data_IF_513719531101
#
_entry.id   IF_513719531101
#
_cell.length_a   1.000
_cell.length_b   1.000
_cell.length_c   1.000
_cell.angle_alpha   90.00
_cell.angle_beta   90.00
_cell.angle_gamma   90.00
#
_symmetry.space_group_name_H-M   'P 1'
#
loop_
_entity.id
_entity.type
_entity.pdbx_description
1 polymer ?
#
# COMPACT_ATOMS: atom_id res chain seq x y z
N UNK A 1 -19.11 -19.09 1.35
CA UNK A 1 -18.15 -19.02 1.04
C UNK A 1 -17.90 -17.72 0.17
N UNK A 2 -18.34 -17.19 -0.83
CA UNK A 2 -17.72 -16.07 -1.66
C UNK A 2 -18.77 -14.81 -1.29
N UNK A 3 -19.93 -14.95 -0.51
CA UNK A 3 -20.77 -14.26 0.24
C UNK A 3 -19.71 -13.42 0.75
N UNK A 4 -19.20 -14.02 2.12
CA UNK A 4 -18.56 -13.66 2.80
C UNK A 4 -17.00 -12.77 2.55
N UNK A 5 -16.39 -13.41 1.39
CA UNK A 5 -15.30 -12.74 0.55
C UNK A 5 -15.81 -11.31 0.12
N UNK A 6 -16.82 -11.63 -0.79
CA UNK A 6 -17.40 -10.27 -1.03
C UNK A 6 -17.66 -9.12 -0.06
N UNK A 7 -18.33 -9.86 0.99
CA UNK A 7 -18.80 -8.69 2.16
C UNK A 7 -17.42 -8.27 2.91
N UNK A 8 -16.33 -8.90 3.09
CA UNK A 8 -15.29 -8.57 3.76
C UNK A 8 -14.42 -7.43 2.83
N UNK A 9 -14.50 -8.08 1.60
CA UNK A 9 -13.83 -6.75 0.41
C UNK A 9 -14.59 -5.35 0.39
N UNK A 10 -15.87 -5.69 0.33
CA UNK A 10 -16.90 -4.39 0.21
C UNK A 10 -16.85 -3.94 1.48
N UNK A 11 -16.28 -4.06 2.78
CA UNK A 11 -16.01 -3.25 4.03
C UNK A 11 -14.46 -2.78 3.76
N UNK A 12 -13.75 -3.46 3.67
CA UNK A 12 -12.27 -3.51 3.49
C UNK A 12 -12.30 -1.54 2.30
N UNK A 13 -13.02 -2.13 1.27
CA UNK A 13 -13.11 -0.90 0.47
C UNK A 13 -13.81 0.34 1.35
N UNK A 14 -14.64 0.16 1.66
CA UNK A 14 -15.60 1.54 2.39
C UNK A 14 -14.38 1.84 2.96
N UNK A 15 -14.28 1.01 4.23
CA UNK A 15 -13.10 1.50 5.63
C UNK A 15 -11.83 2.50 4.47
N UNK A 16 -11.15 1.83 3.81
CA UNK A 16 -10.05 2.35 2.97
C UNK A 16 -10.38 3.85 2.47
N UNK A 17 -11.51 4.00 1.57
CA UNK A 17 -12.19 4.82 0.94
C UNK A 17 -12.42 5.90 2.48
N UNK A 18 -13.56 5.74 3.15
CA UNK A 18 -13.81 6.13 4.72
C UNK A 18 -12.35 7.29 5.13
N UNK A 19 -11.30 6.32 5.36
CA UNK A 19 -10.20 7.08 6.00
C UNK A 19 -9.09 8.05 4.98
N UNK A 20 -9.43 7.76 3.63
CA UNK A 20 -9.03 8.31 2.42
C UNK A 20 -9.70 10.00 2.36
N UNK A 21 -10.61 10.29 3.66
CA UNK A 21 -11.70 11.34 3.09
C UNK A 21 -11.46 12.08 4.51
N UNK A 22 -11.85 10.95 5.57
CA UNK A 22 -12.56 11.74 6.74
C UNK A 22 -11.47 11.50 8.16
N UNK A 23 -10.04 11.12 7.38
CA UNK A 23 -8.96 10.92 8.78
C UNK A 23 -8.84 12.17 8.85
N UNK A 24 -7.79 12.74 10.23
CA UNK A 24 -7.08 13.49 10.55
C UNK A 24 -6.17 13.58 9.53
N UNK A 25 -5.92 15.08 9.13
CA UNK A 25 -4.57 15.40 8.22
C UNK A 25 -3.59 15.29 9.15
N UNK A 26 -2.55 14.03 8.74
CA UNK A 26 -0.98 13.97 8.98
C UNK A 26 -0.30 14.86 8.96
N UNK A 27 0.61 15.78 9.87
CA UNK A 27 1.47 16.62 9.22
C UNK A 27 2.99 16.30 8.71
N UNK A 28 2.96 14.32 8.38
CA UNK A 28 4.06 14.13 7.78
C UNK A 28 3.33 14.23 6.18
N UNK A 29 2.33 13.63 5.90
CA UNK A 29 1.73 13.80 4.12
C UNK A 29 2.64 15.42 3.26
N UNK A 30 2.12 16.15 4.33
CA UNK A 30 3.27 17.52 3.48
C UNK A 30 4.23 17.28 3.13
N UNK A 31 5.14 16.60 4.32
CA UNK A 31 6.71 16.30 4.28
C UNK A 31 6.91 15.49 3.10
N UNK A 32 6.19 14.65 2.91
CA UNK A 32 6.34 13.92 1.91
C UNK A 32 5.87 13.89 0.34
N UNK A 33 5.20 14.84 0.96
CA UNK A 33 4.44 15.09 -0.97
C UNK A 33 5.85 16.11 -1.26
N UNK A 34 6.06 17.19 -0.63
CA UNK A 34 7.07 18.59 -0.49
C UNK A 34 7.92 17.99 -0.98
N UNK A 35 8.58 16.09 -0.75
CA UNK A 35 9.81 15.80 -1.57
C UNK A 35 9.26 15.23 -2.65
N UNK A 36 8.25 14.76 -2.85
CA UNK A 36 8.42 14.08 -4.22
C UNK A 36 8.24 15.14 -5.21
N UNK A 37 7.67 16.83 -4.92
CA UNK A 37 7.18 17.72 -5.76
C UNK A 37 9.14 17.95 -5.90
N UNK A 38 10.15 18.23 -5.48
CA UNK A 38 11.41 18.08 -5.21
C UNK A 38 11.72 17.32 -6.18
N UNK A 39 11.80 16.37 -5.98
CA UNK A 39 12.48 15.03 -6.92
C UNK A 39 12.01 15.10 -8.08
N UNK A 40 10.52 15.46 -8.01
CA UNK A 40 10.24 16.01 -9.47
C UNK A 40 10.77 17.05 -10.79
N UNK A 41 11.28 17.98 -9.49
CA UNK A 41 12.00 19.55 -10.12
C UNK A 41 13.46 19.23 -10.20
N UNK A 42 14.24 17.66 -9.60
CA UNK A 42 15.81 17.46 -10.39
C UNK A 42 16.30 17.21 -9.20
N UNK A 43 15.69 18.20 -7.88
CA UNK A 43 16.33 17.79 -6.26
C UNK A 43 16.83 16.28 -6.11
N UNK A 44 17.59 16.24 -5.36
CA UNK A 44 18.23 14.54 -5.00
C UNK A 44 17.71 15.17 -3.66
N UNK A 45 17.65 13.62 -2.60
CA UNK A 45 16.92 13.52 -1.46
C UNK A 45 18.72 13.37 -0.99
N UNK A 46 18.75 14.10 0.59
CA UNK A 46 20.09 14.16 1.61
C UNK A 46 21.00 15.06 0.61
N UNK A 47 21.19 15.33 -0.68
CA UNK A 47 22.00 16.35 -1.38
C UNK A 47 21.37 17.65 -1.51
N UNK A 48 20.30 17.98 -1.45
CA UNK A 48 20.08 19.09 -2.55
C UNK A 48 18.65 19.59 -1.36
N UNK A 49 18.26 18.37 -0.30
CA UNK A 49 17.10 19.00 0.73
C UNK A 49 17.58 17.51 1.61
N UNK A 50 17.04 17.84 3.28
CA UNK A 50 16.95 17.04 4.02
C UNK A 50 15.64 16.61 4.18
N UNK A 51 16.00 15.25 4.16
CA UNK A 51 14.92 13.80 4.16
C UNK A 51 15.36 12.72 4.93
N UNK A 52 14.46 12.62 5.80
CA UNK A 52 15.30 11.50 7.36
C UNK A 52 14.64 10.06 6.76
N UNK A 53 13.74 10.01 5.71
CA UNK A 53 13.00 8.32 6.01
C UNK A 53 13.74 8.07 4.16
N UNK A 54 14.16 6.66 4.39
CA UNK A 54 14.74 5.99 2.79
C UNK A 54 14.05 7.23 1.15
N UNK A 55 14.91 6.89 0.43
CA UNK A 55 14.88 8.23 -0.52
C UNK A 55 13.63 7.22 -1.67
N UNK A 56 13.42 5.71 -1.57
CA UNK A 56 12.22 5.32 -2.27
C UNK A 56 11.33 6.30 -2.70
N UNK A 57 10.48 6.75 -2.12
CA UNK A 57 9.28 7.26 -1.95
C UNK A 57 8.87 7.73 -2.35
N UNK A 58 9.72 9.57 -2.78
CA UNK A 58 9.47 10.70 -3.13
C UNK A 58 9.67 10.24 -4.36
N UNK A 59 10.29 9.44 -5.32
CA UNK A 59 10.87 8.90 -6.80
C UNK A 59 9.38 8.09 -7.37
N UNK A 60 8.99 7.39 -6.50
CA UNK A 60 7.79 6.34 -6.96
C UNK A 60 6.26 6.63 -7.60
N UNK A 61 6.81 7.87 -6.03
CA UNK A 61 5.35 9.13 -6.41
C UNK A 61 4.90 9.96 -6.89
N UNK A 62 6.76 10.03 -7.16
CA UNK A 62 6.37 11.26 -8.51
C UNK A 62 6.26 10.83 -9.95
N UNK A 63 6.78 9.61 -9.95
CA UNK A 63 6.41 8.85 -11.22
C UNK A 63 5.28 8.91 -11.59
N UNK A 64 4.44 8.13 -10.46
CA UNK A 64 2.70 7.74 -10.67
C UNK A 64 1.84 9.01 -10.71
N UNK A 65 2.71 10.44 -10.02
CA UNK A 65 1.37 11.71 -10.12
C UNK A 65 1.19 11.97 -11.29
N UNK A 66 0.35 13.06 -11.61
CA UNK A 66 -0.23 12.72 -12.52
C UNK A 66 0.37 14.50 -12.52
N UNK A 67 0.55 14.83 -11.57
CA UNK A 67 1.24 16.84 -11.52
C UNK A 67 2.75 17.02 -10.92
N UNK A 68 3.15 18.00 -11.42
CA UNK A 68 4.57 18.56 -10.74
C UNK A 68 4.86 18.39 -9.61
N UNK A 69 3.35 19.24 -8.94
CA UNK A 69 2.73 19.73 -7.30
C UNK A 69 1.44 18.74 -7.23
N UNK A 70 1.97 17.03 -6.38
CA UNK A 70 0.68 16.53 -6.36
C UNK A 70 -0.24 17.23 -4.78
N UNK A 71 -1.33 17.12 -4.94
CA UNK A 71 -2.55 17.41 -4.03
C UNK A 71 -2.32 16.07 -3.19
N UNK A 72 -2.90 16.65 -1.91
CA UNK A 72 -3.14 15.44 -0.81
C UNK A 72 -3.70 14.81 -1.12
N UNK A 73 -4.86 14.56 -1.66
CA UNK A 73 -5.92 13.95 -2.21
C UNK A 73 -5.22 12.63 -3.38
N UNK A 74 -4.86 13.14 -4.39
CA UNK A 74 -3.50 12.51 -5.37
C UNK A 74 -2.71 11.50 -4.61
N UNK A 75 -1.97 12.25 -3.69
CA UNK A 75 -1.37 11.60 -2.76
C UNK A 75 -1.83 10.02 -2.22
N UNK A 76 -2.71 10.39 -1.44
CA UNK A 76 -3.63 9.31 -0.72
C UNK A 76 -4.34 8.06 -1.95
N UNK A 77 -4.49 8.56 -3.01
CA UNK A 77 -5.21 7.77 -3.93
C UNK A 77 -3.90 6.95 -4.57
N UNK A 78 -2.69 7.68 -4.40
CA UNK A 78 -1.52 6.45 -4.88
C UNK A 78 -1.24 5.71 -3.75
N UNK A 79 -0.92 6.36 -2.70
CA UNK A 79 -1.01 5.02 -0.94
C UNK A 79 -1.62 3.96 -1.34
N UNK A 80 -3.09 4.20 -1.01
CA UNK A 80 -4.08 3.32 -1.17
C UNK A 80 -4.02 2.52 -2.78
N UNK A 81 -3.53 2.86 -3.77
CA UNK A 81 -3.23 2.08 -4.62
C UNK A 81 -2.35 0.94 -4.48
N UNK A 82 -1.50 1.36 -3.76
CA UNK A 82 -0.10 0.37 -3.13
C UNK A 82 -0.69 -1.02 -1.98
N UNK A 83 -1.59 -0.24 -0.88
CA UNK A 83 -2.37 -0.62 -0.13
C UNK A 83 -3.45 -1.83 -0.69
N UNK A 84 -4.20 -1.56 -1.86
CA UNK A 84 -5.03 -2.29 -2.33
C UNK A 84 -4.16 -3.86 -2.91
N UNK A 85 -3.20 -3.41 -3.60
CA UNK A 85 -2.17 -4.09 -4.41
C UNK A 85 -1.40 -5.13 -3.58
N UNK A 86 -1.17 -4.73 -2.52
CA UNK A 86 -0.61 -5.19 -1.16
C UNK A 86 -1.52 -6.66 -0.67
N UNK A 87 -2.77 -5.66 -0.44
CA UNK A 87 -4.08 -6.41 0.36
C UNK A 87 -3.75 -7.86 -0.88
N UNK A 88 -4.52 -7.80 -1.67
CA UNK A 88 -4.68 -8.89 -2.76
C UNK A 88 -3.51 -9.70 -2.80
N UNK A 89 -2.16 -9.50 -3.05
CA UNK A 89 -1.10 -10.31 -3.08
C UNK A 89 -1.32 -11.10 -1.97
N UNK A 90 -1.29 -10.03 -0.39
CA UNK A 90 -1.29 -11.19 0.52
C UNK A 90 -2.88 -12.28 0.44
N UNK A 91 -3.83 -12.07 -0.04
CA UNK A 91 -5.43 -12.69 0.01
C UNK A 91 -4.65 -13.47 -0.83
N UNK A 92 -4.07 -13.44 -1.85
CA UNK A 92 -3.63 -14.39 -3.40
C UNK A 92 -2.80 -15.31 -2.54
N UNK A 93 -1.69 -15.05 -1.83
CA UNK A 93 -0.56 -15.93 -1.39
C UNK A 93 -1.57 -16.84 -0.14
N UNK A 94 -2.28 -16.24 0.47
CA UNK A 94 -3.24 -16.95 1.20
C UNK A 94 -3.55 -18.49 0.75
N UNK A 95 -4.57 -17.59 -0.56
CA UNK A 95 -5.60 -18.89 -1.04
C UNK A 95 -4.35 -19.86 -1.94
N UNK A 96 -3.19 -19.45 -2.49
CA UNK A 96 -2.67 -20.15 -2.53
C UNK A 96 -1.69 -21.33 -2.01
N UNK A 97 -1.65 -21.09 -0.84
CA UNK A 97 -0.78 -21.88 0.27
C UNK A 97 -1.34 -22.97 0.88
N UNK A 98 -3.00 -22.13 1.55
CA UNK A 98 -3.57 -22.91 2.68
C UNK A 98 -5.10 -23.04 1.80
N UNK A 99 -5.84 -22.48 0.69
CA UNK A 99 -7.00 -22.51 0.08
C UNK A 99 -7.27 -21.55 0.17
N UNK A 100 -9.24 -21.60 -0.44
CA UNK A 100 -9.97 -20.41 0.51
C UNK A 100 -10.61 -19.82 1.54
N UNK A 101 -10.34 -20.89 2.56
CA UNK A 101 -10.73 -20.52 3.99
C UNK A 101 -9.85 -19.62 4.48
N UNK A 102 -8.55 -19.41 4.19
CA UNK A 102 -7.07 -19.07 4.89
C UNK A 102 -7.33 -17.31 3.96
N UNK A 103 -7.47 -17.55 2.57
CA UNK A 103 -7.76 -16.42 2.00
C UNK A 103 -9.08 -15.61 2.60
N UNK A 104 -10.37 -16.19 2.59
CA UNK A 104 -11.53 -15.26 3.88
C UNK A 104 -11.10 -14.50 5.01
N UNK A 105 -9.74 -15.81 5.61
CA UNK A 105 -9.83 -15.40 7.24
C UNK A 105 -8.54 -13.94 7.45
N UNK A 106 -7.29 -13.91 6.06
CA UNK A 106 -6.39 -13.26 5.89
C UNK A 106 -7.36 -11.96 5.90
N UNK A 107 -8.30 -11.90 4.59
CA UNK A 107 -8.93 -10.48 4.05
C UNK A 107 -10.21 -10.17 5.27
N UNK A 108 -10.59 -10.67 6.36
CA UNK A 108 -11.08 -10.61 7.34
C UNK A 108 -10.41 -10.13 8.68
N UNK A 109 -9.26 -10.53 8.19
CA UNK A 109 -8.14 -9.96 9.70
C UNK A 109 -7.39 -8.67 9.16
N UNK A 110 -7.47 -8.48 7.97
CA UNK A 110 -7.47 -7.01 7.31
C UNK A 110 -8.04 -6.10 7.45
N UNK A 111 -9.59 -6.27 7.26
CA UNK A 111 -10.54 -5.85 7.42
C UNK A 111 -10.97 -5.20 8.78
N UNK A 112 -10.64 -6.17 9.47
CA UNK A 112 -10.92 -5.95 11.16
C UNK A 112 -9.67 -4.70 11.66
N UNK A 113 -8.23 -4.78 11.09
CA UNK A 113 -7.32 -4.36 11.03
C UNK A 113 -7.63 -2.67 11.45
N UNK A 114 -8.05 -1.90 11.69
CA UNK A 114 -8.61 -0.99 11.39
C UNK A 114 -7.40 0.36 11.66
N UNK A 115 -6.62 0.46 12.58
CA UNK A 115 -5.32 0.98 13.07
C UNK A 115 -4.58 0.77 11.67
N UNK A 116 -4.04 -0.51 11.00
CA UNK A 116 -3.48 -1.02 9.94
C UNK A 116 -4.09 -0.18 8.42
N UNK A 117 -5.23 -0.02 8.46
CA UNK A 117 -6.27 0.50 7.40
C UNK A 117 -6.12 1.78 7.27
N UNK A 118 -5.91 2.27 8.83
CA UNK A 118 -5.21 3.78 8.83
C UNK A 118 -4.12 4.49 8.54
N UNK A 119 -3.04 3.26 8.71
CA UNK A 119 -1.62 3.41 8.73
C UNK A 119 -1.30 3.67 6.78
N UNK A 120 -2.47 2.61 5.97
CA UNK A 120 -1.91 2.80 4.90
C UNK A 120 -2.73 3.27 3.73
N UNK A 121 -3.66 4.37 4.53
CA UNK A 121 -4.96 5.19 3.81
C UNK A 121 -3.95 6.58 3.46
N UNK A 122 -3.01 7.66 4.20
CA UNK A 122 -2.06 8.23 4.16
C UNK A 122 -1.09 8.22 3.39
N UNK A 123 -0.14 9.30 3.26
CA UNK A 123 0.90 9.63 2.44
C UNK A 123 2.06 9.52 3.04
N UNK A 124 2.22 8.55 3.62
CA UNK A 124 3.75 7.49 4.04
C UNK A 124 4.20 6.89 3.36
N UNK A 125 5.17 5.63 4.23
CA UNK A 125 6.61 4.93 3.52
C UNK A 125 5.19 3.81 3.94
N UNK A 126 4.51 3.03 4.69
CA UNK A 126 3.97 1.82 4.87
C UNK A 126 3.74 1.17 3.95
N UNK A 127 2.25 2.03 3.40
CA UNK A 127 2.06 0.68 2.29
C UNK A 127 2.54 0.70 1.13
N UNK A 128 3.69 1.16 1.11
CA UNK A 128 4.42 0.82 0.01
C UNK A 128 5.25 -0.19 0.32
N UNK A 129 5.78 0.36 1.64
CA UNK A 129 7.08 -0.92 2.41
C UNK A 129 6.01 -2.01 2.75
N UNK A 130 4.68 -1.96 2.86
CA UNK A 130 3.90 -3.28 2.90
C UNK A 130 4.20 -4.14 1.84
N UNK A 131 3.72 -3.21 0.42
CA UNK A 131 3.79 -3.87 -0.81
C UNK A 131 5.07 -4.59 -0.95
N UNK A 132 6.55 -3.60 -0.95
CA UNK A 132 7.68 -4.68 -1.33
C UNK A 132 7.86 -5.84 -0.30
N UNK A 133 7.81 -5.43 0.96
CA UNK A 133 7.98 -7.05 1.45
C UNK A 133 6.73 -8.21 1.00
N UNK A 134 5.39 -7.79 1.20
CA UNK A 134 4.67 -8.64 0.07
C UNK A 134 5.47 -9.42 -1.15
N UNK A 135 5.61 -8.31 -1.86
CA UNK A 135 5.82 -9.03 -3.46
C UNK A 135 7.35 -9.71 -3.00
N UNK A 136 8.59 -9.39 -2.15
CA UNK A 136 9.58 -10.20 -2.05
C UNK A 136 9.34 -11.48 -1.71
N UNK A 137 8.61 -11.38 -0.69
CA UNK A 137 7.46 -12.31 0.30
C UNK A 137 7.25 -13.66 -1.03
N UNK A 138 6.86 -12.97 -2.08
CA UNK A 138 5.69 -13.58 -3.43
C UNK A 138 6.87 -14.12 -3.83
N UNK A 139 7.82 -13.29 -4.60
CA UNK A 139 9.39 -14.15 -5.17
C UNK A 139 9.64 -15.02 -4.32
N UNK A 140 9.98 -14.87 -3.30
CA UNK A 140 10.74 -15.88 -2.53
C UNK A 140 9.82 -17.23 -2.65
N UNK A 141 8.56 -17.11 -2.07
CA UNK A 141 8.06 -18.33 -2.31
C UNK A 141 7.92 -19.14 -3.66
N UNK A 142 7.85 -18.19 -4.82
CA UNK A 142 8.30 -18.82 -6.49
C UNK A 142 9.07 -19.20 -6.47
N UNK A 143 10.52 -19.02 -6.40
CA UNK A 143 11.71 -19.23 -6.66
C UNK A 143 11.92 -20.74 -5.49
N UNK A 144 11.60 -20.64 -4.52
CA UNK A 144 11.84 -22.12 -3.38
C UNK A 144 10.84 -23.23 -4.31
N UNK A 145 9.97 -23.32 -5.23
CA UNK A 145 9.19 -24.51 -5.88
C UNK A 145 8.14 -25.08 -4.97
N UNK A 146 7.38 -24.33 -3.60
CA UNK A 146 6.19 -24.44 -3.27
C UNK A 146 5.02 -24.53 -4.08
N UNK A 147 5.38 -23.21 -5.24
CA UNK A 147 4.41 -23.21 -6.38
C UNK A 147 4.67 -24.54 -7.20
N UNK A 148 5.66 -25.01 -7.83
CA UNK A 148 5.62 -26.34 -8.17
C UNK A 148 5.20 -27.69 -8.14
N UNK A 149 4.77 -27.56 -6.96
CA UNK A 149 3.98 -28.94 -6.36
C UNK A 149 2.21 -28.24 -6.05
N UNK A 150 2.20 -27.53 -7.41
CA UNK A 150 0.33 -27.18 -6.83
C UNK A 150 0.35 -26.88 -8.34
N UNK A 151 0.94 -26.57 -9.05
CA UNK A 151 0.48 -26.76 -10.80
C UNK A 151 0.27 -28.09 -11.26
#
# INVERSE_FOLDING_TARGET
>A
MRFYLRLAALIYLAETIFFIFYRALNLDEGWYLMAVRLVREGKLPYVDFNYTQGPVLPYIYGLLSPSRSPGLLTGRLITWGFALVCTALTVFMAWRLYGPKASLLTLWAMSLGWFAIGQYAYVATYALTGLFLVAGTFCWLGARSRWSRIL
#
